data_IF_051243494848
#
_entry.id   IF_051243494848
#
_cell.length_a   1.000
_cell.length_b   1.000
_cell.length_c   1.000
_cell.angle_alpha   90.00
_cell.angle_beta   90.00
_cell.angle_gamma   90.00
#
_symmetry.space_group_name_H-M   'P 1'
#
loop_
_entity.id
_entity.type
_entity.pdbx_description
1 polymer ?
#
# COMPACT_ATOMS: atom_id res chain seq x y z
N UNK A 1 -21.07 -0.95 16.69
CA UNK A 1 -21.80 -2.18 15.96
C UNK A 1 -21.80 -1.37 14.41
N UNK A 2 -21.21 -2.34 13.39
CA UNK A 2 -21.55 -1.76 11.80
C UNK A 2 -22.90 -2.26 11.90
N UNK A 3 -23.40 -3.36 11.57
CA UNK A 3 -24.84 -3.85 11.39
C UNK A 3 -25.70 -4.22 12.50
N UNK A 4 -25.43 -3.88 13.38
CA UNK A 4 -26.55 -3.82 14.87
C UNK A 4 -26.41 -5.57 15.67
N UNK A 5 -25.14 -6.40 14.89
CA UNK A 5 -25.52 -7.53 15.38
C UNK A 5 -24.02 -7.71 16.79
N UNK A 6 -24.85 -8.38 18.14
CA UNK A 6 -23.52 -7.93 19.44
C UNK A 6 -22.78 -9.38 18.87
N UNK A 7 -21.39 -8.72 19.56
CA UNK A 7 -20.33 -9.38 19.55
C UNK A 7 -19.03 -9.27 18.27
N UNK A 8 -19.18 -8.98 17.86
CA UNK A 8 -18.19 -8.92 16.12
C UNK A 8 -17.89 -7.21 15.46
N UNK A 9 -17.19 -7.06 15.56
CA UNK A 9 -17.13 -5.68 14.61
C UNK A 9 -16.86 -5.59 13.18
N UNK A 10 -17.60 -7.07 12.89
CA UNK A 10 -17.51 -6.74 11.30
C UNK A 10 -18.64 -8.95 11.11
N UNK A 11 -19.53 -8.97 11.30
CA UNK A 11 -20.46 -10.10 11.47
C UNK A 11 -20.18 -10.42 9.84
N UNK A 12 -20.52 -12.14 9.59
CA UNK A 12 -20.16 -12.78 8.65
C UNK A 12 -20.79 -12.58 7.59
N UNK A 13 -21.96 -11.76 7.08
CA UNK A 13 -22.81 -10.48 6.22
C UNK A 13 -21.88 -9.65 5.86
N UNK A 14 -21.29 -8.64 6.63
CA UNK A 14 -20.44 -7.56 6.36
C UNK A 14 -18.97 -8.56 6.03
N UNK A 15 -18.40 -9.44 6.40
CA UNK A 15 -17.43 -9.36 5.78
C UNK A 15 -17.71 -10.04 4.13
N UNK A 16 -18.83 -10.80 4.12
CA UNK A 16 -19.27 -11.60 2.71
C UNK A 16 -19.84 -10.41 1.71
N UNK A 17 -20.03 -9.12 2.29
CA UNK A 17 -19.90 -8.31 1.28
C UNK A 17 -18.58 -7.72 0.64
N UNK A 18 -17.68 -7.64 1.66
CA UNK A 18 -15.73 -7.23 0.98
C UNK A 18 -15.48 -7.94 -0.23
N UNK A 19 -16.22 -7.95 -1.35
CA UNK A 19 -15.62 -8.41 -2.48
C UNK A 19 -14.40 -8.42 -2.88
N UNK A 20 -13.37 -9.28 -3.44
CA UNK A 20 -11.80 -9.18 -3.65
C UNK A 20 -11.95 -8.01 -4.86
N UNK A 21 -10.97 -7.40 -5.08
CA UNK A 21 -10.56 -6.98 -6.11
C UNK A 21 -10.27 -7.31 -7.89
N UNK A 22 -10.75 -7.40 -8.64
CA UNK A 22 -10.12 -8.16 -9.88
C UNK A 22 -8.15 -7.50 -10.26
N UNK A 23 -8.15 -8.53 -10.44
CA UNK A 23 -6.18 -8.90 -10.91
C UNK A 23 -6.42 -7.75 -12.17
N UNK A 24 -5.29 -6.25 -12.09
CA UNK A 24 -5.28 -5.17 -12.93
C UNK A 24 -3.51 -5.03 -13.04
N UNK A 25 -3.19 -4.10 -13.85
CA UNK A 25 -2.23 -3.63 -14.44
C UNK A 25 -2.34 -2.39 -13.58
N UNK A 26 -1.32 -2.11 -12.91
CA UNK A 26 -1.21 -0.58 -11.44
C UNK A 26 -1.10 0.76 -12.50
N UNK A 27 -1.04 0.70 -13.89
CA UNK A 27 -0.88 1.54 -14.88
C UNK A 27 -2.69 1.71 -15.49
N UNK A 28 -2.60 0.78 -16.61
CA UNK A 28 -3.52 1.04 -18.05
C UNK A 28 -4.77 -0.12 -17.32
N UNK A 29 -4.55 -0.42 -15.98
CA UNK A 29 -6.27 -0.87 -15.37
C UNK A 29 -6.41 -2.17 -16.06
N UNK A 30 -5.87 -2.79 -17.40
CA UNK A 30 -6.25 -3.83 -18.22
C UNK A 30 -6.09 -4.97 -17.32
N UNK A 31 -6.79 -6.45 -17.27
CA UNK A 31 -6.65 -7.40 -16.96
C UNK A 31 -5.06 -7.90 -16.71
N UNK A 32 -4.24 -8.20 -15.45
CA UNK A 32 -3.17 -8.77 -15.69
C UNK A 32 -2.60 -9.55 -14.18
N UNK A 33 -2.40 -10.84 -14.61
CA UNK A 33 -2.33 -11.85 -13.83
C UNK A 33 -0.85 -11.32 -12.80
N UNK A 34 -1.79 -11.94 -11.09
CA UNK A 34 -0.94 -11.19 -9.98
C UNK A 34 -0.82 -9.85 -10.01
N UNK A 35 -1.88 -9.11 -10.51
CA UNK A 35 -1.49 -7.71 -10.32
C UNK A 35 -0.36 -6.87 -10.59
N UNK A 36 0.46 -7.88 -11.47
CA UNK A 36 1.68 -7.22 -11.79
C UNK A 36 1.53 -5.73 -12.46
N UNK A 37 2.43 -4.92 -13.23
CA UNK A 37 2.66 -4.32 -14.07
C UNK A 37 2.54 -4.95 -15.59
N UNK A 38 2.14 -5.13 -16.89
CA UNK A 38 2.17 -5.79 -17.63
C UNK A 38 3.35 -5.24 -18.78
N UNK A 39 3.20 -5.73 -19.77
CA UNK A 39 4.85 -5.68 -20.39
C UNK A 39 4.98 -4.48 -20.86
N UNK A 40 3.70 -3.87 -22.20
CA UNK A 40 3.38 -2.83 -22.89
C UNK A 40 3.30 -1.83 -21.78
N UNK A 41 3.14 -1.66 -20.13
CA UNK A 41 3.47 -0.38 -19.51
C UNK A 41 4.69 -0.31 -18.72
N UNK A 42 5.45 -1.69 -18.35
CA UNK A 42 6.50 -1.78 -18.22
C UNK A 42 7.62 -1.01 -18.96
N UNK A 43 7.42 -0.90 -20.64
CA UNK A 43 8.13 -0.69 -21.43
C UNK A 43 8.43 0.93 -21.21
N UNK A 44 7.27 1.84 -20.66
CA UNK A 44 6.87 2.98 -20.45
C UNK A 44 7.94 3.46 -19.49
N UNK A 45 9.38 4.37 -19.94
CA UNK A 45 10.26 5.18 -19.64
C UNK A 45 9.77 5.28 -17.66
N UNK A 46 8.55 5.48 -18.05
CA UNK A 46 8.54 6.57 -17.06
C UNK A 46 7.71 6.01 -15.68
N UNK A 47 7.08 4.58 -15.90
CA UNK A 47 6.32 3.71 -14.70
C UNK A 47 7.28 2.59 -14.43
N UNK A 48 7.89 2.21 -13.23
CA UNK A 48 8.83 1.52 -12.63
C UNK A 48 8.48 0.71 -11.75
N UNK A 49 7.33 0.87 -11.27
CA UNK A 49 6.31 -0.25 -9.94
C UNK A 49 5.59 -1.97 -10.78
N UNK A 50 6.41 -2.67 -10.16
CA UNK A 50 6.73 -3.66 -10.22
C UNK A 50 5.22 -4.49 -10.79
N UNK A 51 4.38 -3.89 -9.40
CA UNK A 51 3.03 -4.99 -9.23
C UNK A 51 2.26 -3.91 -8.35
N UNK A 52 1.16 -4.12 -8.11
CA UNK A 52 0.25 -3.59 -7.47
C UNK A 52 -1.04 -4.40 -6.62
N UNK A 53 -0.78 -4.94 -5.82
CA UNK A 53 -2.13 -6.24 -4.95
C UNK A 53 -2.96 -4.92 -4.21
N UNK A 54 -4.07 -5.44 -4.51
CA UNK A 54 -5.58 -4.76 -4.19
C UNK A 54 -6.27 -6.18 -3.77
N UNK A 55 -6.60 -6.01 -2.28
CA UNK A 55 -7.34 -7.15 -1.81
C UNK A 55 -9.02 -7.10 -2.27
N UNK A 56 -9.07 -5.66 -2.03
CA UNK A 56 -10.49 -5.34 -1.57
C UNK A 56 -10.94 -4.07 -3.26
N UNK A 57 -12.51 -4.30 -3.52
CA UNK A 57 -12.98 -3.96 -4.29
C UNK A 57 -13.28 -2.75 -3.02
N UNK A 58 -13.33 -1.21 -4.04
CA UNK A 58 -13.70 -0.36 -2.78
C UNK A 58 -15.32 0.08 -2.86
N UNK A 59 -15.17 -0.52 -1.24
CA UNK A 59 -17.00 0.18 -1.29
C UNK A 59 -17.30 1.03 -0.35
N UNK A 60 -18.41 0.88 -0.02
CA UNK A 60 -18.82 1.85 0.97
C UNK A 60 -18.57 1.67 2.66
N UNK A 61 -18.85 0.03 2.87
CA UNK A 61 -19.04 -0.49 3.73
C UNK A 61 -16.71 -0.45 3.77
N UNK A 62 -16.27 -1.26 2.79
CA UNK A 62 -14.84 -0.68 3.46
C UNK A 62 -14.11 0.49 3.83
N UNK A 63 -14.74 1.32 2.94
CA UNK A 63 -14.89 2.93 3.32
C UNK A 63 -14.72 3.32 5.05
N UNK A 64 -15.74 2.82 5.40
CA UNK A 64 -16.23 2.84 6.76
C UNK A 64 -14.99 2.30 7.83
N UNK A 65 -14.74 0.97 7.22
CA UNK A 65 -14.17 0.49 7.72
C UNK A 65 -12.55 0.74 7.77
N UNK A 66 -12.10 1.45 7.01
CA UNK A 66 -10.95 2.50 6.97
C UNK A 66 -10.92 3.41 7.55
N UNK A 67 -12.06 4.02 7.28
CA UNK A 67 -12.25 5.42 8.28
C UNK A 67 -12.20 5.13 9.65
N UNK A 68 -12.76 3.77 10.11
CA UNK A 68 -12.81 3.38 11.72
C UNK A 68 -10.99 3.19 12.10
N UNK A 69 -10.74 2.28 11.31
CA UNK A 69 -8.98 2.10 11.12
C UNK A 69 -8.27 3.82 11.70
N UNK A 70 -8.53 4.80 10.65
CA UNK A 70 -8.20 6.15 10.95
C UNK A 70 -8.66 6.73 12.54
N UNK A 71 -8.97 6.51 12.84
CA UNK A 71 -9.72 6.90 14.32
C UNK A 71 -9.74 6.27 15.47
N UNK A 72 -9.95 5.01 15.54
CA UNK A 72 -10.39 4.14 16.33
C UNK A 72 -9.67 3.16 16.91
N UNK A 73 -8.52 3.24 16.65
CA UNK A 73 -7.12 2.38 17.20
C UNK A 73 -7.82 0.84 16.94
N UNK A 74 -8.46 0.21 16.74
CA UNK A 74 -9.46 -1.15 17.11
C UNK A 74 -8.29 -2.48 16.55
N UNK A 75 -7.69 -3.15 17.13
CA UNK A 75 -7.13 -4.20 16.90
C UNK A 75 -7.56 -4.82 15.98
N UNK A 76 -8.70 -5.64 16.36
CA UNK A 76 -9.85 -6.53 15.66
C UNK A 76 -10.46 -6.37 14.46
N UNK A 77 -10.28 -5.15 13.77
CA UNK A 77 -10.15 -4.47 12.59
C UNK A 77 -8.94 -4.81 11.97
N UNK A 78 -7.74 -4.13 12.44
CA UNK A 78 -6.11 -4.46 11.84
C UNK A 78 -6.34 -5.62 11.46
N UNK A 79 -6.49 -6.62 12.10
CA UNK A 79 -6.16 -8.17 12.57
C UNK A 79 -7.13 -8.46 11.32
N UNK A 80 -8.62 -8.62 11.14
CA UNK A 80 -9.31 -8.59 9.66
C UNK A 80 -8.88 -8.67 8.76
N UNK A 81 -8.52 -7.46 8.62
CA UNK A 81 -7.77 -6.64 7.07
C UNK A 81 -6.63 -7.06 6.83
N UNK A 82 -5.26 -7.49 7.61
CA UNK A 82 -4.35 -7.66 7.47
C UNK A 82 -4.22 -9.31 7.21
N UNK A 83 -5.13 -10.04 7.88
CA UNK A 83 -5.45 -11.86 7.31
C UNK A 83 -6.13 -11.59 6.24
N UNK A 84 -6.93 -10.74 5.62
CA UNK A 84 -7.48 -10.64 4.56
C UNK A 84 -6.25 -10.49 2.95
N UNK A 85 -5.53 -9.39 3.71
CA UNK A 85 -4.18 -8.92 2.44
C UNK A 85 -3.32 -10.17 3.03
N UNK A 86 -3.08 -10.99 3.82
CA UNK A 86 -1.66 -12.45 3.88
C UNK A 86 -2.15 -13.14 2.47
N UNK A 87 -3.95 -13.55 3.14
CA UNK A 87 -4.48 -14.65 2.34
C UNK A 87 -4.40 -13.62 0.60
N UNK A 88 -4.72 -12.60 0.40
CA UNK A 88 -4.44 -12.13 -1.07
C UNK A 88 -2.71 -11.86 -1.38
N UNK A 89 -1.78 -11.94 -0.50
CA UNK A 89 -0.23 -12.12 -0.80
C UNK A 89 0.04 -13.72 -1.23
N UNK A 90 -0.46 -14.67 -0.47
CA UNK A 90 -0.20 -16.02 -0.58
C UNK A 90 -1.10 -16.26 -1.97
N UNK A 91 -2.10 -15.79 -1.98
CA UNK A 91 -2.65 -16.32 -3.11
C UNK A 91 -2.08 -15.93 -4.59
N UNK A 92 -1.44 -14.60 -4.33
CA UNK A 92 -0.25 -14.05 -5.49
C UNK A 92 0.84 -15.02 -5.42
N UNK A 93 0.41 -16.02 -7.12
CA UNK A 93 1.81 -16.82 -7.72
C UNK A 93 3.68 -15.78 -7.21
N UNK A 94 3.56 -14.71 -7.91
CA UNK A 94 4.34 -13.92 -7.82
C UNK A 94 5.02 -13.26 -7.00
N UNK A 95 3.99 -12.62 -5.85
CA UNK A 95 4.91 -11.93 -4.53
C UNK A 95 4.57 -13.10 -3.57
N UNK A 96 4.44 -14.64 -3.31
CA UNK A 96 4.59 -15.73 -2.44
C UNK A 96 5.89 -16.08 -3.03
N UNK A 97 6.06 -16.39 -4.18
CA UNK A 97 7.26 -17.02 -4.61
C UNK A 97 8.55 -15.91 -4.04
N UNK A 98 8.24 -14.70 -4.31
CA UNK A 98 9.73 -13.26 -4.28
C UNK A 98 9.75 -13.75 -2.19
N UNK A 99 8.44 -13.48 -1.36
CA UNK A 99 8.20 -13.64 0.70
C UNK A 99 9.39 -15.34 0.68
N UNK A 100 9.50 -16.52 0.10
CA UNK A 100 9.74 -17.66 0.20
C UNK A 100 10.98 -17.53 0.38
N UNK A 101 11.71 -16.36 -0.46
CA UNK A 101 12.79 -16.42 -0.86
C UNK A 101 13.85 -15.77 0.62
N UNK A 102 13.24 -15.26 1.23
CA UNK A 102 13.57 -14.43 2.23
C UNK A 102 14.15 -12.87 2.43
N UNK A 103 14.15 -12.69 1.09
CA UNK A 103 15.16 -11.35 0.75
C UNK A 103 13.92 -10.01 0.25
N UNK A 104 13.22 -10.14 1.09
CA UNK A 104 11.95 -9.06 1.23
C UNK A 104 11.83 -7.99 2.52
N UNK A 105 11.56 -6.80 2.21
CA UNK A 105 11.57 -5.74 3.36
C UNK A 105 10.05 -5.22 2.94
N UNK A 106 9.19 -4.76 4.13
CA UNK A 106 8.24 -4.14 3.75
C UNK A 106 8.05 -2.94 4.91
N UNK A 107 7.38 -2.10 4.41
CA UNK A 107 7.72 -0.77 5.06
C UNK A 107 5.97 -0.40 4.37
N UNK A 108 5.58 0.75 5.47
CA UNK A 108 4.64 1.49 5.35
C UNK A 108 4.71 2.88 4.39
N UNK A 109 3.85 3.40 4.09
CA UNK A 109 3.54 5.03 3.39
C UNK A 109 4.19 6.11 4.60
N UNK A 110 5.26 6.54 4.64
CA UNK A 110 5.20 7.89 5.46
C UNK A 110 4.26 9.01 5.69
N UNK A 111 3.48 9.26 6.77
CA UNK A 111 2.80 10.46 6.62
C UNK A 111 3.74 11.53 6.94
N UNK A 112 2.93 12.91 6.57
CA UNK A 112 4.06 14.36 6.57
C UNK A 112 3.92 13.99 8.43
N UNK A 113 5.11 14.74 8.70
CA UNK A 113 5.17 14.72 10.12
C UNK A 113 4.37 15.70 11.34
N UNK A 114 3.99 16.90 10.33
CA UNK A 114 2.80 18.28 11.46
C UNK A 114 1.33 17.15 11.26
N UNK A 115 1.04 15.73 10.12
CA UNK A 115 -0.25 15.23 10.20
C UNK A 115 0.15 14.25 11.23
N UNK A 116 1.29 13.65 11.45
CA UNK A 116 1.83 12.74 12.74
C UNK A 116 1.65 13.19 14.09
N UNK A 117 2.06 14.65 14.29
CA UNK A 117 2.08 15.10 15.74
C UNK A 117 1.13 16.22 15.90
N UNK A 118 0.64 16.61 14.65
CA UNK A 118 -1.19 17.48 15.58
C UNK A 118 -2.57 17.02 15.04
N UNK A 119 -2.68 16.35 13.87
CA UNK A 119 -3.87 15.54 13.56
C UNK A 119 -3.82 14.52 13.65
N UNK A 120 -3.00 13.78 13.65
CA UNK A 120 -3.07 12.08 13.89
C UNK A 120 -2.23 11.63 15.17
N UNK A 121 -2.82 10.82 15.76
CA UNK A 121 -1.67 9.92 17.09
C UNK A 121 -0.58 8.61 16.15
N UNK A 122 -1.07 8.33 15.21
CA UNK A 122 0.09 7.23 14.35
C UNK A 122 -0.59 7.54 12.83
N UNK A 123 0.06 6.63 11.96
CA UNK A 123 0.25 6.55 10.80
C UNK A 123 -0.22 5.10 10.08
N UNK A 124 -1.38 5.17 9.36
CA UNK A 124 -2.60 3.44 9.52
C UNK A 124 -1.17 2.42 8.64
N UNK A 125 -0.56 3.10 7.88
CA UNK A 125 0.41 2.67 6.51
C UNK A 125 1.17 1.85 7.38
N UNK A 126 1.84 2.30 8.32
CA UNK A 126 2.67 1.63 9.48
C UNK A 126 2.11 0.87 9.96
N UNK A 127 0.95 0.93 10.97
CA UNK A 127 0.32 -0.28 11.63
C UNK A 127 -0.02 -1.49 10.69
N UNK A 128 -0.38 -1.12 9.55
CA UNK A 128 -0.92 -2.12 8.56
C UNK A 128 0.39 -2.71 8.29
N UNK A 129 1.67 -2.32 7.99
CA UNK A 129 2.89 -2.67 7.52
C UNK A 129 3.60 -3.19 8.45
N UNK A 130 3.19 -2.94 9.89
CA UNK A 130 3.70 -3.92 10.67
C UNK A 130 3.32 -4.94 11.32
N UNK A 131 2.05 -5.16 11.15
CA UNK A 131 0.93 -6.57 11.31
C UNK A 131 1.44 -7.33 10.09
N UNK A 132 1.61 -6.72 9.38
CA UNK A 132 1.96 -7.74 7.89
C UNK A 132 3.13 -8.28 8.00
N UNK A 133 4.33 -7.72 8.79
CA UNK A 133 5.10 -8.17 8.55
C UNK A 133 5.65 -9.40 10.09
N UNK A 134 4.66 -9.20 10.58
CA UNK A 134 4.66 -10.43 11.85
C UNK A 134 4.12 -12.00 11.04
N UNK A 135 3.10 -11.49 10.28
CA UNK A 135 2.27 -12.60 9.40
C UNK A 135 2.97 -12.68 8.45
N UNK A 136 3.59 -12.32 7.62
CA UNK A 136 4.42 -12.48 6.56
C UNK A 136 5.97 -13.03 6.78
N UNK A 137 6.28 -12.78 7.72
CA UNK A 137 7.70 -13.19 8.43
C UNK A 137 8.53 -12.63 7.61
N UNK A 138 8.36 -11.22 7.24
CA UNK A 138 9.21 -10.41 6.36
C UNK A 138 9.79 -9.25 7.28
N UNK A 139 10.96 -8.64 6.98
CA UNK A 139 11.38 -7.82 7.65
C UNK A 139 11.22 -6.53 7.81
N UNK A 140 10.65 -5.45 8.76
CA UNK A 140 9.87 -4.36 8.57
C UNK A 140 10.98 -3.39 8.81
N UNK A 141 10.71 -2.29 7.79
CA UNK A 141 11.88 -0.86 7.84
C UNK A 141 10.89 0.33 7.64
N UNK A 142 11.89 1.70 8.21
CA UNK A 142 10.98 2.74 8.02
C UNK A 142 12.63 3.37 7.52
N UNK A 143 12.42 3.21 5.99
CA UNK A 143 12.96 3.55 4.93
C UNK A 143 12.79 4.97 4.44
N UNK A 144 11.72 5.66 4.23
CA UNK A 144 11.43 6.60 4.03
C UNK A 144 11.09 7.36 4.64
N UNK A 145 11.41 8.57 4.38
CA UNK A 145 10.82 9.91 4.95
C UNK A 145 10.00 11.37 3.95
N UNK A 146 8.70 11.52 4.31
CA UNK A 146 8.53 12.77 3.72
C UNK A 146 8.63 14.09 4.33
N UNK A 147 9.32 14.64 2.90
CA UNK A 147 9.60 15.86 2.72
C UNK A 147 9.09 17.12 2.64
N UNK A 148 7.45 16.79 2.16
CA UNK A 148 6.74 18.19 2.25
C UNK A 148 5.47 17.49 2.64
N UNK A 149 4.69 18.54 2.94
CA UNK A 149 3.17 18.34 3.15
C UNK A 149 2.75 18.62 1.58
N UNK A 150 2.59 17.37 0.88
CA UNK A 150 1.56 17.37 -0.18
C UNK A 150 0.40 17.82 0.60
N UNK A 151 -0.98 18.75 -0.07
CA UNK A 151 -1.89 19.27 0.54
C UNK A 151 -2.96 18.60 -0.48
N UNK A 152 -3.77 17.74 0.00
CA UNK A 152 -4.81 16.91 -0.60
C UNK A 152 -5.83 17.54 -0.69
N UNK A 153 -5.47 18.49 -1.61
CA UNK A 153 -6.74 19.09 -2.03
C UNK A 153 -7.49 18.29 -3.63
N UNK A 154 -8.62 17.70 -2.69
CA UNK A 154 -9.55 17.01 -3.94
C UNK A 154 -9.64 17.48 -5.22
N UNK A 155 -9.36 18.91 -5.51
CA UNK A 155 -9.65 19.99 -6.72
C UNK A 155 -8.38 20.30 -7.70
N UNK A 156 -7.40 19.72 -6.66
CA UNK A 156 -6.05 20.22 -8.08
C UNK A 156 -5.53 18.61 -9.22
N UNK A 157 -5.90 19.66 -10.37
CA UNK A 157 -5.50 18.93 -11.68
C UNK A 157 -4.36 18.57 -11.65
N UNK A 158 -4.09 17.12 -12.68
CA UNK A 158 -3.28 16.12 -12.39
C UNK A 158 -2.01 16.50 -12.68
N UNK A 159 -1.58 17.58 -13.53
CA UNK A 159 -0.29 18.06 -13.33
C UNK A 159 0.64 18.86 -12.60
N UNK A 160 -0.77 19.43 -11.59
CA UNK A 160 0.24 20.17 -10.05
C UNK A 160 0.18 19.03 -9.64
N UNK A 161 -0.07 17.97 -8.97
CA UNK A 161 -0.19 16.60 -8.32
C UNK A 161 1.54 16.24 -8.79
N UNK A 162 1.70 16.03 -9.99
CA UNK A 162 3.12 15.49 -10.02
C UNK A 162 4.17 16.54 -9.92
N UNK A 163 3.81 17.79 -10.25
CA UNK A 163 4.78 18.82 -9.89
C UNK A 163 4.99 19.16 -8.17
N UNK A 164 4.21 18.81 -7.41
CA UNK A 164 3.97 19.04 -5.93
C UNK A 164 4.55 17.32 -5.25
N UNK A 165 4.37 16.66 -6.05
CA UNK A 165 5.46 15.05 -5.29
C UNK A 165 6.92 15.08 -5.93
N UNK A 166 7.59 15.48 -6.83
CA UNK A 166 8.98 15.77 -7.22
C UNK A 166 9.44 16.54 -6.20
N UNK A 167 10.51 15.22 -5.29
CA UNK A 167 10.85 15.36 -4.16
C UNK A 167 10.53 15.15 -2.66
N UNK A 168 9.10 15.02 -2.72
CA UNK A 168 8.24 14.87 -1.41
C UNK A 168 8.95 13.44 -0.50
N UNK A 169 9.72 12.85 -1.22
CA UNK A 169 10.38 11.72 -0.71
C UNK A 169 11.46 11.64 -0.43
N UNK A 170 12.11 10.88 0.62
CA UNK A 170 13.43 10.97 0.45
C UNK A 170 13.71 9.52 1.50
N UNK A 171 14.95 8.49 1.06
CA UNK A 171 15.67 7.72 1.58
C UNK A 171 16.09 7.77 3.30
N UNK A 172 16.37 7.14 4.11
CA UNK A 172 16.87 7.35 5.43
C UNK A 172 18.10 6.42 5.35
N UNK A 173 18.83 6.55 6.42
CA UNK A 173 20.12 5.84 6.11
C UNK A 173 20.32 4.26 6.19
N UNK A 174 18.97 3.80 6.91
CA UNK A 174 18.60 2.33 7.15
C UNK A 174 18.37 1.82 5.83
N UNK A 175 18.32 2.63 4.57
CA UNK A 175 18.18 2.37 3.02
C UNK A 175 19.67 1.34 2.52
N UNK A 176 20.14 1.42 3.48
CA UNK A 176 21.58 0.65 2.79
C UNK A 176 20.89 -0.91 2.71
N UNK A 177 19.75 -1.14 3.82
CA UNK A 177 19.39 -2.45 3.35
C UNK A 177 18.79 -3.28 2.62
N UNK A 178 18.30 -2.33 1.44
CA UNK A 178 18.23 -2.34 0.45
C UNK A 178 18.69 -3.28 -0.87
N UNK A 179 19.87 -2.69 -0.65
CA UNK A 179 21.61 -3.83 -1.18
C UNK A 179 21.07 -5.07 -0.62
N UNK A 180 20.91 -5.60 0.01
CA UNK A 180 20.44 -7.34 0.69
C UNK A 180 19.44 -7.64 0.33
N UNK A 181 17.98 -7.19 -0.80
CA UNK A 181 16.78 -7.75 -0.96
C UNK A 181 16.56 -7.78 -2.31
N UNK A 182 16.01 -8.64 -2.37
CA UNK A 182 15.42 -8.46 -4.25
C UNK A 182 13.94 -7.98 -4.43
N UNK A 183 13.53 -7.60 -3.09
CA UNK A 183 11.76 -6.88 -3.14
C UNK A 183 11.89 -6.00 -2.35
N UNK A 184 11.20 -4.70 -2.21
CA UNK A 184 10.56 -4.02 -1.51
C UNK A 184 8.61 -4.05 -1.34
N UNK A 185 8.32 -4.03 -0.31
CA UNK A 185 7.01 -4.14 -0.09
C UNK A 185 6.83 -2.87 0.35
N UNK A 186 5.60 -1.51 -0.07
CA UNK A 186 4.98 -0.61 0.08
C UNK A 186 3.71 -1.05 0.54
N UNK A 187 3.36 -0.24 1.51
CA UNK A 187 1.69 -0.56 2.29
C UNK A 187 1.06 0.35 2.33
N UNK A 188 -0.31 0.93 2.19
CA UNK A 188 -0.62 2.06 1.88
C UNK A 188 -2.23 1.55 2.53
N UNK A 189 -3.11 2.20 2.83
CA UNK A 189 -4.99 2.38 3.19
C UNK A 189 -5.12 2.02 1.95
N UNK A 190 -5.05 3.11 1.34
CA UNK A 190 -6.50 3.63 -0.08
C UNK A 190 -5.52 3.71 -1.05
N UNK A 191 -5.33 3.62 -1.82
CA UNK A 191 -4.90 4.73 -3.39
C UNK A 191 -5.53 5.20 -4.39
N UNK A 192 -5.96 6.52 -4.68
CA UNK A 192 -6.55 7.11 -5.65
C UNK A 192 -5.60 7.40 -7.10
N UNK A 193 -4.20 7.53 -6.93
CA UNK A 193 -3.46 7.92 -8.11
C UNK A 193 -2.11 7.31 -7.87
N UNK A 194 -2.02 6.99 -9.24
CA UNK A 194 0.10 5.91 -9.39
C UNK A 194 1.04 7.19 -9.07
N UNK A 195 0.60 8.52 -8.97
CA UNK A 195 1.48 9.34 -8.35
C UNK A 195 2.53 9.28 -7.47
N UNK A 196 1.97 9.19 -6.05
CA UNK A 196 2.45 8.68 -5.04
C UNK A 196 3.23 7.53 -5.20
N UNK A 197 2.73 6.28 -5.60
CA UNK A 197 3.13 5.10 -5.93
C UNK A 197 4.25 5.14 -6.69
N UNK A 198 4.72 5.68 -7.77
CA UNK A 198 5.51 5.65 -8.52
C UNK A 198 6.58 6.44 -8.51
N UNK A 199 6.84 7.78 -7.75
CA UNK A 199 7.34 8.67 -7.33
C UNK A 199 8.16 8.28 -5.89
N UNK A 200 7.58 7.20 -5.19
CA UNK A 200 8.51 6.34 -4.41
C UNK A 200 9.05 5.35 -4.97
N UNK A 201 8.78 4.64 -6.01
CA UNK A 201 9.29 3.46 -6.44
C UNK A 201 10.55 3.95 -7.65
N UNK A 202 10.22 5.16 -7.94
CA UNK A 202 11.72 5.67 -8.97
C UNK A 202 12.51 6.28 -7.96
N UNK A 203 12.31 6.55 -7.15
CA UNK A 203 13.03 7.04 -6.03
C UNK A 203 13.82 5.82 -5.19
N UNK A 204 13.32 4.52 -5.06
CA UNK A 204 13.76 3.36 -4.57
C UNK A 204 14.89 3.05 -5.60
N UNK A 205 13.92 2.80 -6.84
CA UNK A 205 15.25 2.31 -8.29
C UNK A 205 16.09 2.86 -8.43
N UNK A 206 15.93 4.39 -8.77
CA UNK A 206 17.37 4.86 -8.92
C UNK A 206 18.36 4.71 -8.25
N UNK A 207 18.30 4.41 -6.44
CA UNK A 207 19.38 4.21 -5.74
C UNK A 207 19.56 2.46 -5.86
N UNK A 208 18.45 1.97 -6.10
CA UNK A 208 18.82 -0.15 -6.02
C UNK A 208 18.07 -0.60 -7.55
N UNK A 209 18.47 -0.02 -8.70
CA UNK A 209 18.05 -0.23 -9.99
C UNK A 209 17.41 -1.62 -10.51
N UNK A 210 17.94 -2.77 -9.10
CA UNK A 210 17.26 -4.08 -10.04
C UNK A 210 16.53 -4.51 -8.38
N UNK A 211 15.72 -3.92 -7.60
CA UNK A 211 14.90 -3.83 -6.68
C UNK A 211 13.95 -4.05 -7.38
N UNK A 212 12.72 -5.27 -7.15
CA UNK A 212 11.51 -5.39 -7.37
C UNK A 212 10.51 -4.51 -6.37
N UNK A 213 10.06 -3.39 -6.99
CA UNK A 213 9.27 -2.46 -6.13
C UNK A 213 7.36 -2.72 -6.25
N UNK A 214 7.01 -3.52 -5.25
CA UNK A 214 5.56 -4.49 -5.07
C UNK A 214 4.81 -2.88 -4.02
N UNK A 215 3.54 -2.83 -4.17
CA UNK A 215 3.08 -1.87 -3.47
C UNK A 215 1.50 -2.55 -2.96
N UNK A 216 1.15 -2.96 -1.61
CA UNK A 216 -0.10 -3.42 -1.32
C UNK A 216 -0.73 -2.51 -0.78
N UNK A 217 -2.16 -2.40 -1.11
CA UNK A 217 -3.32 -1.42 -0.81
C UNK A 217 -4.09 -2.04 0.05
N UNK A 218 -5.11 -1.86 0.73
CA UNK A 218 -6.31 -1.98 0.77
C UNK A 218 -7.78 -2.20 -0.37
N UNK A 219 -7.43 -0.93 -0.79
CA UNK A 219 -8.13 -0.65 -1.66
C UNK A 219 -8.00 0.41 -2.70
N UNK A 220 -8.79 0.08 -3.75
CA UNK A 220 -8.54 1.97 -4.88
C UNK A 220 -9.70 2.33 -5.25
N UNK A 221 -9.61 3.74 -4.83
CA UNK A 221 -10.68 4.55 -5.41
C UNK A 221 -10.39 4.82 -6.76
N UNK A 222 -11.75 4.15 -7.29
CA UNK A 222 -11.52 5.10 -8.81
C UNK A 222 -12.60 6.13 -8.75
N UNK A 223 -12.09 7.09 -9.93
CA UNK A 223 -12.92 8.20 -9.96
C UNK A 223 -13.71 8.40 -10.60
#
# INVERSE_FOLDING_TARGET
MWCGNIGEYLCADCKRQLQPHMEICSWCHKYSKDYQTCLDCKSQKNFVLDGLLIPFSYSWLLKKIILKLKYYHRRSVVDFLVDRVCLAVYSNMTLSKKIEKWRVLISGIPSHWYRRYFVKWYNQSYLLAKNLWEKLWVQYVEILKKNKSTKSQASLDREWRLKNLKNAFSLCDESCLLSHVDTFILVDDVTTTWSTMNEVAKLIKYYHPNISVWWVVLARKDR
#
